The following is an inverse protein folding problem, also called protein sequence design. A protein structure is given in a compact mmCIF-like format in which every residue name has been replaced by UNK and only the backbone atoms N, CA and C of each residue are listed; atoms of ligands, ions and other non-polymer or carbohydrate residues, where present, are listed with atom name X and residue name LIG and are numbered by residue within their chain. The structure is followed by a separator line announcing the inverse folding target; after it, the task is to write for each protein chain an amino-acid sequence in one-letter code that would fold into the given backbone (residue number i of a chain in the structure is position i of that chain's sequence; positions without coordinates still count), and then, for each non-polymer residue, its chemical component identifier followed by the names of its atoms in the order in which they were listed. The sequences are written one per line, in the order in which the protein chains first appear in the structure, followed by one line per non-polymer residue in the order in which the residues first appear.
data_IF_498558960967
#
_entry.id   IF_498558960967
#
_cell.length_a   1.000
_cell.length_b   1.000
_cell.length_c   1.000
_cell.angle_alpha   90.00
_cell.angle_beta   90.00
_cell.angle_gamma   90.00
#
_symmetry.space_group_name_H-M   'P 1'
#
loop_
_entity.id
_entity.type
_entity.pdbx_description
1 polymer ?
#
# COMPACT_ATOMS: atom_id res chain seq x y z
N UNK A 1 -30.75 -36.72 78.60
CA UNK A 1 -30.90 -37.97 77.75
C UNK A 1 -29.93 -38.55 76.87
N UNK A 2 -29.15 -39.34 76.66
CA UNK A 2 -28.23 -40.04 76.19
C UNK A 2 -27.66 -39.28 74.74
N UNK A 3 -26.24 -39.37 74.14
CA UNK A 3 -25.31 -39.92 75.00
C UNK A 3 -24.02 -39.51 74.26
N UNK A 4 -23.17 -39.50 75.37
CA UNK A 4 -21.32 -39.67 75.51
C UNK A 4 -20.79 -40.18 74.01
N UNK A 5 -19.78 -40.08 73.66
CA UNK A 5 -18.27 -40.28 74.07
C UNK A 5 -17.50 -40.64 72.56
N UNK A 6 -16.33 -40.52 72.38
CA UNK A 6 -15.23 -40.19 72.85
C UNK A 6 -14.31 -39.54 71.73
N UNK A 7 -13.09 -39.03 71.56
CA UNK A 7 -11.56 -39.28 71.64
C UNK A 7 -10.87 -38.38 71.66
N UNK A 8 -10.03 -38.25 72.54
CA UNK A 8 -9.14 -37.08 72.44
C UNK A 8 -7.69 -37.78 72.24
N UNK A 9 -6.68 -36.92 71.49
CA UNK A 9 -5.49 -36.69 71.68
C UNK A 9 -4.54 -35.62 70.71
N UNK A 10 -3.64 -35.11 70.97
CA UNK A 10 -2.62 -34.15 70.16
C UNK A 10 -0.72 -34.74 70.98
N UNK A 11 -0.44 -34.85 70.41
CA UNK A 11 0.52 -33.67 69.70
C UNK A 11 1.49 -34.14 68.86
N UNK A 12 2.32 -33.27 68.10
CA UNK A 12 3.48 -32.93 67.89
C UNK A 12 3.76 -31.84 66.73
N UNK A 13 5.23 -30.92 66.76
CA UNK A 13 4.93 -30.19 65.66
C UNK A 13 6.02 -31.14 64.97
N UNK A 14 6.04 -30.01 63.50
CA UNK A 14 7.08 -30.21 62.49
C UNK A 14 7.35 -29.54 61.75
N UNK A 15 7.94 -28.20 61.38
CA UNK A 15 8.44 -26.98 60.78
C UNK A 15 8.49 -27.66 59.03
N UNK A 16 7.92 -27.16 57.86
CA UNK A 16 8.64 -27.44 56.50
C UNK A 16 9.56 -26.29 56.44
N UNK A 17 10.93 -26.92 55.60
CA UNK A 17 12.28 -25.53 55.91
C UNK A 17 11.86 -24.94 54.27
N UNK A 18 12.49 -24.19 54.24
CA UNK A 18 12.43 -23.31 52.78
C UNK A 18 12.79 -24.08 51.39
N UNK A 19 11.58 -23.52 50.49
CA UNK A 19 12.31 -24.16 49.37
C UNK A 19 13.03 -23.19 48.40
N UNK A 20 14.29 -23.54 48.47
CA UNK A 20 15.28 -22.79 47.81
C UNK A 20 14.91 -22.40 46.09
N UNK A 21 14.68 -21.49 45.66
CA UNK A 21 14.26 -21.09 44.20
C UNK A 21 15.78 -21.09 43.30
N UNK A 22 15.77 -22.50 42.89
CA UNK A 22 17.00 -22.90 41.77
C UNK A 22 16.04 -22.91 40.41
N UNK A 23 16.80 -21.07 39.64
CA UNK A 23 16.17 -21.27 38.13
C UNK A 23 16.33 -22.66 37.60
N UNK A 24 14.87 -22.50 36.90
CA UNK A 24 14.41 -23.79 36.36
C UNK A 24 15.35 -23.40 34.91
N UNK A 25 16.40 -24.01 34.78
CA UNK A 25 16.82 -24.04 32.88
C UNK A 25 16.32 -24.75 31.90
N UNK A 26 15.49 -24.09 31.47
CA UNK A 26 14.70 -24.49 29.89
C UNK A 26 15.64 -25.76 29.39
N UNK A 27 15.29 -27.17 29.09
CA UNK A 27 16.45 -27.11 28.29
C UNK A 27 16.54 -27.20 26.82
N UNK A 28 17.78 -26.83 25.94
CA UNK A 28 18.01 -25.71 24.76
C UNK A 28 17.18 -26.57 23.71
N UNK A 29 16.91 -28.23 23.75
CA UNK A 29 16.45 -28.48 22.82
C UNK A 29 14.55 -28.22 22.62
N UNK A 30 14.04 -28.18 23.87
CA UNK A 30 13.05 -27.41 24.27
C UNK A 30 12.52 -26.13 23.21
N UNK A 31 12.97 -25.07 23.81
CA UNK A 31 13.66 -24.09 23.27
C UNK A 31 14.09 -24.09 21.80
N UNK A 32 14.68 -24.91 21.04
CA UNK A 32 15.20 -24.75 19.82
C UNK A 32 13.11 -25.51 19.24
N UNK A 33 12.86 -26.41 19.91
CA UNK A 33 11.55 -27.16 18.84
C UNK A 33 10.64 -25.89 18.88
N UNK A 34 10.40 -25.34 20.36
CA UNK A 34 9.26 -24.08 20.55
C UNK A 34 9.73 -22.79 19.72
N UNK A 35 10.46 -22.62 19.01
CA UNK A 35 10.93 -21.50 17.99
C UNK A 35 11.03 -22.23 16.67
N UNK A 36 10.98 -23.06 16.81
CA UNK A 36 11.01 -23.54 15.18
C UNK A 36 9.55 -23.26 14.79
N UNK A 37 8.66 -24.52 15.64
CA UNK A 37 7.35 -24.22 15.67
C UNK A 37 6.32 -22.86 15.87
N UNK A 38 7.30 -21.62 16.16
CA UNK A 38 6.71 -20.44 16.36
C UNK A 38 7.08 -19.70 15.10
N UNK A 39 8.22 -20.41 14.15
CA UNK A 39 8.61 -19.33 12.98
C UNK A 39 7.24 -19.93 11.71
N UNK A 40 7.26 -21.04 11.93
CA UNK A 40 6.35 -21.77 10.94
C UNK A 40 5.20 -21.44 11.45
N UNK A 41 4.50 -21.19 12.37
CA UNK A 41 2.92 -20.81 12.31
C UNK A 41 3.41 -19.20 12.24
N UNK A 42 4.04 -18.45 12.57
CA UNK A 42 4.01 -16.94 11.76
C UNK A 42 4.08 -17.29 10.48
N UNK A 43 4.99 -18.43 9.58
CA UNK A 43 5.28 -18.18 8.45
C UNK A 43 3.82 -18.55 7.84
N UNK A 44 3.35 -19.62 8.56
CA UNK A 44 1.65 -19.98 8.03
C UNK A 44 0.69 -18.66 8.18
N UNK A 45 0.80 -17.83 9.25
CA UNK A 45 0.67 -16.41 9.39
C UNK A 45 0.14 -15.83 7.69
N UNK A 46 1.56 -15.78 7.86
CA UNK A 46 1.89 -14.63 6.90
C UNK A 46 1.45 -14.92 5.49
N UNK A 47 1.94 -16.49 5.20
CA UNK A 47 1.53 -16.78 3.78
C UNK A 47 -0.53 -17.02 3.20
N UNK A 48 -1.24 -16.93 4.79
CA UNK A 48 -2.53 -17.30 4.58
C UNK A 48 -2.89 -15.64 4.39
N UNK A 49 -2.21 -14.62 5.10
CA UNK A 49 -3.07 -13.53 4.70
C UNK A 49 -2.01 -13.09 3.40
N UNK A 50 -0.90 -13.36 2.89
CA UNK A 50 -0.53 -13.05 1.21
C UNK A 50 -1.72 -14.00 0.02
N UNK A 51 -2.18 -14.77 1.07
CA UNK A 51 -3.52 -15.71 -0.07
C UNK A 51 -4.40 -14.39 -0.08
N UNK A 52 -5.21 -14.22 0.92
CA UNK A 52 -6.24 -13.37 1.24
C UNK A 52 -5.95 -12.15 0.12
N UNK A 53 -4.67 -11.49 0.26
CA UNK A 53 -4.75 -10.25 -0.26
C UNK A 53 -4.45 -10.63 -1.68
N UNK A 54 -3.78 -11.53 -2.28
CA UNK A 54 -4.12 -11.82 -3.41
C UNK A 54 -4.96 -12.25 -4.16
N UNK A 55 -6.03 -12.64 -3.48
CA UNK A 55 -7.63 -13.63 -3.92
C UNK A 55 -8.88 -12.51 -4.29
N UNK A 56 -8.31 -11.14 -4.16
CA UNK A 56 -8.75 -9.93 -4.33
C UNK A 56 -8.15 -8.96 -5.37
N UNK A 57 -8.94 -8.66 -6.38
CA UNK A 57 -8.31 -7.75 -7.57
C UNK A 57 -7.80 -6.80 -7.29
N UNK A 58 -8.02 -6.08 -6.37
CA UNK A 58 -7.36 -4.63 -5.67
C UNK A 58 -5.79 -5.25 -5.18
N UNK A 59 -6.12 -6.31 -4.12
CA UNK A 59 -4.78 -6.75 -3.17
C UNK A 59 -3.47 -7.02 -4.21
N UNK A 60 -4.15 -8.35 -5.80
CA UNK A 60 -3.17 -8.34 -6.55
C UNK A 60 -2.80 -7.55 -7.22
N UNK A 61 -3.36 -6.17 -7.97
CA UNK A 61 -2.81 -4.97 -8.46
C UNK A 61 -1.86 -4.37 -7.45
N UNK A 62 -1.86 -3.74 -5.88
CA UNK A 62 -1.56 -3.24 -4.84
C UNK A 62 -0.22 -4.21 -4.62
N UNK A 63 0.03 -5.45 -4.87
CA UNK A 63 1.14 -6.49 -4.86
C UNK A 63 1.95 -6.18 -5.97
N UNK A 64 1.14 -5.96 -7.72
CA UNK A 64 2.05 -6.03 -8.19
C UNK A 64 3.15 -4.75 -8.73
N UNK A 65 1.95 -3.57 -8.31
CA UNK A 65 2.45 -2.01 -7.94
C UNK A 65 3.41 -1.97 -7.07
N UNK A 66 3.52 -2.43 -5.86
CA UNK A 66 4.71 -2.05 -5.61
C UNK A 66 5.98 -3.22 -5.84
N UNK A 67 5.72 -4.43 -6.17
CA UNK A 67 6.73 -5.38 -6.84
C UNK A 67 7.78 -4.34 -8.11
N UNK A 68 6.75 -3.44 -8.84
CA UNK A 68 7.02 -2.97 -9.98
C UNK A 68 8.19 -1.58 -9.21
N UNK A 69 7.53 -0.27 -8.47
CA UNK A 69 7.84 0.22 -8.06
C UNK A 69 9.49 0.31 -6.93
N UNK A 70 9.03 -0.73 -6.67
CA UNK A 70 10.41 -1.14 -5.55
C UNK A 70 11.60 -1.42 -6.22
N UNK A 71 11.42 -2.76 -7.17
CA UNK A 71 11.98 -3.03 -7.94
C UNK A 71 12.67 -1.66 -8.97
N UNK A 72 11.80 -0.93 -9.75
CA UNK A 72 12.52 0.20 -10.41
C UNK A 72 13.22 0.68 -9.57
N UNK A 73 12.63 1.23 -8.02
CA UNK A 73 13.43 2.22 -7.02
C UNK A 73 14.95 1.85 -6.64
N UNK A 74 14.56 0.10 -6.24
CA UNK A 74 15.87 -0.29 -6.20
C UNK A 74 16.88 -0.44 -6.90
N UNK A 75 16.53 -0.04 -7.95
CA UNK A 75 17.89 -0.80 -9.30
C UNK A 75 18.47 0.76 -9.39
N UNK A 76 17.81 2.48 -9.36
CA UNK A 76 18.74 3.14 -8.84
C UNK A 76 19.25 3.45 -8.01
N UNK A 77 18.71 3.15 -6.78
CA UNK A 77 19.46 3.22 -5.42
C UNK A 77 20.44 2.08 -5.08
N UNK A 78 20.55 1.01 -5.79
CA UNK A 78 22.11 0.32 -5.80
C UNK A 78 22.97 0.72 -6.78
N UNK A 79 21.90 1.15 -8.02
CA UNK A 79 23.45 2.27 -9.04
C UNK A 79 23.68 3.52 -8.59
N UNK A 80 23.57 3.95 -7.52
CA UNK A 80 24.13 4.76 -6.82
C UNK A 80 25.63 4.59 -6.55
N UNK A 81 25.88 5.67 -6.74
CA UNK A 81 27.52 6.21 -6.44
C UNK A 81 28.24 5.77 -4.89
N UNK A 82 27.17 6.28 -4.13
CA UNK A 82 27.56 5.63 -2.65
C UNK A 82 27.64 4.40 -1.97
N UNK A 83 26.49 3.70 -2.41
CA UNK A 83 26.28 2.53 -2.77
C UNK A 83 26.79 1.56 -3.00
N UNK A 84 27.14 1.18 -4.50
CA UNK A 84 27.93 0.68 -5.50
C UNK A 84 29.52 1.01 -4.39
N UNK A 85 29.93 1.97 -4.18
CA UNK A 85 31.11 2.25 -2.77
C UNK A 85 30.77 1.14 -1.43
N UNK A 86 29.60 1.51 -1.37
CA UNK A 86 29.68 0.66 0.38
C UNK A 86 29.38 -0.78 -0.24
N UNK A 87 29.08 -1.05 -1.39
CA UNK A 87 28.55 -2.37 -1.53
C UNK A 87 30.29 -3.25 -1.72
N UNK A 88 30.95 -2.24 -2.03
CA UNK A 88 32.50 -3.08 -2.64
C UNK A 88 33.18 -3.08 -2.13
N UNK A 89 33.00 -2.05 -0.81
CA UNK A 89 33.74 -1.90 0.69
C UNK A 89 33.36 -3.36 1.65
N UNK A 90 32.01 -3.45 1.73
CA UNK A 90 31.43 -5.04 2.26
C UNK A 90 31.65 -6.38 1.64
N UNK A 91 32.09 -6.07 0.11
CA UNK A 91 32.29 -7.21 -0.45
C UNK A 91 33.68 -7.36 -0.53
N UNK A 92 34.39 -6.47 -0.27
CA UNK A 92 36.28 -6.20 -0.23
C UNK A 92 36.16 -7.02 1.70
N UNK A 93 35.40 -6.41 2.36
CA UNK A 93 35.58 -7.01 3.44
C UNK A 93 35.10 -8.73 3.79
N UNK A 94 33.96 -9.05 2.98
CA UNK A 94 33.56 -10.18 3.31
C UNK A 94 34.71 -10.80 2.81
N UNK A 95 35.01 -10.76 1.55
CA UNK A 95 36.66 -11.49 1.03
C UNK A 95 37.61 -11.65 1.34
N UNK A 96 38.19 -10.78 2.36
CA UNK A 96 38.98 -10.85 3.41
C UNK A 96 39.04 -11.47 4.48
N UNK A 97 37.76 -11.93 4.91
CA UNK A 97 37.18 -12.27 6.38
C UNK A 97 37.14 -13.59 5.60
N UNK A 98 36.74 -14.34 4.76
CA UNK A 98 36.67 -15.51 4.27
C UNK A 98 38.17 -15.95 3.55
N UNK A 99 39.06 -15.57 3.99
CA UNK A 99 40.49 -15.61 3.98
C UNK A 99 40.39 -15.78 2.04
N UNK A 100 40.20 -15.23 1.39
CA UNK A 100 40.48 -15.09 -0.31
C UNK A 100 41.30 -14.19 -0.30
N UNK A 101 42.05 -14.72 -1.32
CA UNK A 101 43.31 -13.39 -2.04
C UNK A 101 42.18 -12.23 -2.73
N UNK A 102 42.48 -10.89 -2.37
CA UNK A 102 41.72 -9.96 -2.99
C UNK A 102 42.42 -10.01 -4.55
N UNK A 103 41.46 -10.43 -5.54
CA UNK A 103 41.84 -10.04 -6.55
C UNK A 103 42.29 -8.27 -7.18
N UNK A 104 43.21 -8.28 -7.42
CA UNK A 104 43.61 -6.69 -7.82
C UNK A 104 42.50 -6.26 -8.64
N UNK A 105 41.80 -4.90 -8.05
CA UNK A 105 40.60 -4.23 -8.60
C UNK A 105 41.02 -4.36 -10.24
N UNK A 106 40.18 -4.92 -10.85
CA UNK A 106 40.33 -5.19 -12.65
C UNK A 106 39.45 -3.60 -12.32
N UNK A 107 40.62 -3.54 -14.10
CA UNK A 107 40.21 -1.52 -14.31
C UNK A 107 38.55 -1.96 -14.81
N UNK A 108 37.92 -0.96 -14.65
CA UNK A 108 36.46 -0.67 -14.84
C UNK A 108 36.36 -1.34 -16.61
N UNK A 109 35.73 -2.40 -16.06
CA UNK A 109 35.11 -3.38 -17.27
C UNK A 109 34.61 -2.97 -18.13
N UNK A 110 35.15 -2.41 -19.44
CA UNK A 110 34.15 -1.60 -20.18
C UNK A 110 32.93 -2.76 -21.03
N UNK A 111 32.89 -4.00 -20.48
CA UNK A 111 31.80 -5.14 -20.63
C UNK A 111 30.03 -4.14 -20.17
N UNK A 112 30.07 -3.21 -21.58
CA UNK A 112 28.43 -2.71 -21.77
C UNK A 112 27.86 -3.49 -22.05
N UNK A 113 27.16 -4.29 -21.14
CA UNK A 113 26.51 -5.54 -20.74
C UNK A 113 25.31 -4.96 -21.45
N UNK A 114 24.73 -5.35 -22.92
CA UNK A 114 23.50 -5.19 -23.92
C UNK A 114 22.64 -5.44 -23.30
N UNK A 115 22.33 -5.98 -22.23
CA UNK A 115 21.27 -6.91 -20.86
C UNK A 115 20.96 -5.92 -20.32
N UNK A 116 19.36 -5.49 -20.46
CA UNK A 116 18.61 -4.57 -19.58
C UNK A 116 19.26 -5.04 -18.10
N UNK A 117 19.77 -4.48 -16.99
CA UNK A 117 19.34 -4.53 -15.34
C UNK A 117 18.14 -5.21 -15.31
N UNK A 118 18.34 -6.79 -14.48
CA UNK A 118 17.27 -7.74 -14.02
C UNK A 118 16.06 -6.94 -12.88
N UNK A 119 16.72 -5.64 -12.20
CA UNK A 119 15.78 -4.98 -11.18
C UNK A 119 14.30 -4.06 -12.35
N UNK A 120 15.41 -3.56 -13.25
CA UNK A 120 14.44 -3.06 -13.93
C UNK A 120 13.86 -3.85 -15.05
N UNK A 121 14.10 -5.14 -15.61
CA UNK A 121 13.31 -6.26 -16.70
C UNK A 121 12.37 -6.65 -15.49
N UNK A 122 12.02 -6.67 -14.45
CA UNK A 122 11.89 -6.96 -13.44
C UNK A 122 10.37 -6.28 -12.91
N UNK A 123 10.34 -4.60 -13.15
CA UNK A 123 9.87 -3.77 -12.85
C UNK A 123 9.08 -3.76 -14.41
N UNK A 124 9.29 -3.59 -15.41
CA UNK A 124 8.85 -3.62 -16.70
C UNK A 124 8.14 -5.21 -16.86
N UNK A 125 8.11 -6.13 -16.43
CA UNK A 125 7.40 -6.88 -16.10
C UNK A 125 6.18 -6.88 -15.40
N UNK A 126 6.42 -6.74 -14.43
CA UNK A 126 5.05 -6.12 -13.49
C UNK A 126 4.25 -5.46 -14.03
N UNK A 127 5.11 -4.14 -14.52
CA UNK A 127 3.66 -3.03 -15.28
C UNK A 127 3.06 -3.81 -16.28
N UNK A 128 3.73 -4.44 -17.32
CA UNK A 128 3.05 -5.10 -18.47
C UNK A 128 1.85 -6.33 -17.57
N UNK A 129 2.23 -6.88 -16.94
CA UNK A 129 1.24 -7.69 -16.34
C UNK A 129 -0.26 -6.94 -15.56
N UNK A 130 -0.18 -5.93 -15.15
CA UNK A 130 -0.81 -4.83 -14.80
C UNK A 130 -1.42 -4.02 -15.86
N UNK A 131 -0.69 -3.83 -16.89
CA UNK A 131 -1.23 -3.53 -18.13
C UNK A 131 -2.54 -4.31 -18.97
N UNK A 132 -2.24 -5.92 -18.86
CA UNK A 132 -2.77 -6.62 -19.23
C UNK A 132 -4.19 -7.46 -18.17
N UNK A 133 -3.92 -6.89 -17.15
CA UNK A 133 -4.95 -7.68 -16.19
C UNK A 133 -6.15 -6.14 -16.02
N UNK A 134 -5.39 -4.74 -16.46
CA UNK A 134 -6.27 -3.83 -16.50
C UNK A 134 -6.97 -3.59 -17.64
N UNK A 135 -7.33 -4.81 -18.95
CA UNK A 135 -7.72 -4.42 -19.84
C UNK A 135 -9.00 -4.81 -19.85
N UNK A 136 -9.48 -5.65 -18.44
CA UNK A 136 -10.92 -6.04 -18.17
C UNK A 136 -11.53 -4.99 -17.37
N UNK A 137 -10.47 -3.68 -17.57
CA UNK A 137 -11.09 -2.44 -16.37
C UNK A 137 -12.03 -1.77 -16.41
N UNK A 138 -12.58 -1.95 -17.74
CA UNK A 138 -13.90 -1.14 -18.69
C UNK A 138 -15.20 -1.76 -17.91
N UNK A 139 -15.24 -3.01 -17.44
CA UNK A 139 -16.07 -3.25 -16.51
C UNK A 139 -16.54 -2.55 -15.20
N UNK A 140 -15.09 -3.12 -14.77
CA UNK A 140 -15.41 -1.84 -12.98
C UNK A 140 -15.41 -0.61 -13.08
N UNK A 141 -15.41 0.03 -14.19
CA UNK A 141 -15.64 1.54 -14.16
C UNK A 141 -17.28 1.78 -14.82
N UNK A 142 -17.69 0.38 -15.59
CA UNK A 142 -18.77 0.43 -15.90
C UNK A 142 -20.07 0.74 -14.67
N UNK A 143 -19.34 -0.62 -13.69
CA UNK A 143 -20.17 -0.93 -12.54
C UNK A 143 -19.99 0.44 -11.47
N UNK A 144 -18.80 0.84 -11.27
CA UNK A 144 -18.62 2.44 -10.79
C UNK A 144 -19.80 3.14 -11.02
N UNK A 145 -19.51 3.51 -11.88
CA UNK A 145 -20.80 4.58 -13.21
C UNK A 145 -21.91 4.29 -12.75
N UNK A 146 -22.24 3.09 -12.85
CA UNK A 146 -23.37 2.23 -12.64
C UNK A 146 -23.97 2.92 -10.79
N UNK A 147 -23.18 2.42 -10.24
CA UNK A 147 -23.30 2.87 -8.73
C UNK A 147 -24.05 4.09 -8.44
N UNK A 148 -23.27 4.88 -9.07
CA UNK A 148 -22.48 6.39 -8.90
C UNK A 148 -24.05 6.97 -9.54
N UNK A 149 -24.66 6.63 -10.40
CA UNK A 149 -25.65 6.83 -10.99
C UNK A 149 -26.91 6.58 -10.40
N UNK A 150 -26.70 5.44 -9.73
CA UNK A 150 -28.16 4.78 -9.13
C UNK A 150 -28.22 5.49 -8.02
N UNK A 151 -27.29 5.69 -7.44
CA UNK A 151 -26.68 6.48 -6.19
C UNK A 151 -25.82 7.82 -5.86
N UNK A 152 -26.46 8.80 -6.41
CA UNK A 152 -25.71 9.75 -6.60
C UNK A 152 -25.48 10.78 -5.12
N UNK A 153 -24.26 11.46 -4.90
CA UNK A 153 -24.29 12.30 -4.07
C UNK A 153 -25.08 13.47 -3.73
N UNK A 154 -25.71 13.15 -2.49
CA UNK A 154 -26.48 14.42 -2.47
C UNK A 154 -26.46 15.98 -2.40
N UNK A 155 -24.95 16.32 -2.20
CA UNK A 155 -24.24 17.69 -2.47
C UNK A 155 -24.42 17.99 -4.20
N UNK A 156 -24.46 18.87 -4.78
CA UNK A 156 -24.86 18.77 -6.10
C UNK A 156 -23.20 19.17 -6.61
N UNK A 157 -22.09 20.08 -6.18
CA UNK A 157 -20.54 20.22 -6.40
C UNK A 157 -19.81 18.24 -6.10
N UNK A 158 -20.25 17.73 -5.36
CA UNK A 158 -19.81 16.50 -5.09
C UNK A 158 -20.67 15.62 -6.27
N UNK A 159 -21.57 15.46 -6.91
CA UNK A 159 -22.36 14.64 -7.52
C UNK A 159 -21.87 15.14 -9.39
N UNK A 160 -21.78 16.27 -8.82
CA UNK A 160 -21.22 17.06 -10.65
C UNK A 160 -19.65 16.16 -10.73
N UNK A 161 -18.50 16.39 -9.54
CA UNK A 161 -17.06 15.97 -9.50
C UNK A 161 -17.45 14.75 -9.62
N UNK A 162 -18.85 13.45 -9.20
CA UNK A 162 -18.46 12.23 -9.16
C UNK A 162 -18.60 11.98 -10.50
N UNK A 163 -19.12 12.69 -11.45
CA UNK A 163 -19.75 11.91 -12.91
C UNK A 163 -18.53 12.38 -13.41
N UNK A 164 -17.56 13.40 -13.26
CA UNK A 164 -16.79 13.62 -14.17
C UNK A 164 -15.36 12.65 -13.69
N UNK A 165 -15.22 12.25 -12.26
CA UNK A 165 -14.45 11.24 -12.13
C UNK A 165 -14.58 9.97 -12.65
N UNK A 166 -15.93 9.20 -12.89
CA UNK A 166 -16.45 8.47 -13.39
C UNK A 166 -15.80 8.52 -15.05
N UNK A 167 -16.42 9.75 -15.65
CA UNK A 167 -15.89 10.09 -17.27
C UNK A 167 -14.63 10.34 -17.56
N UNK A 168 -13.51 11.12 -16.54
CA UNK A 168 -12.20 10.57 -17.03
C UNK A 168 -11.49 9.41 -16.89
N UNK A 169 -12.01 8.36 -16.00
CA UNK A 169 -11.53 7.35 -15.51
C UNK A 169 -11.83 6.49 -16.65
N UNK A 170 -12.83 6.80 -17.27
CA UNK A 170 -13.15 5.82 -18.20
C UNK A 170 -12.63 6.13 -19.94
N UNK A 171 -12.72 6.94 -19.89
CA UNK A 171 -11.83 7.87 -21.03
C UNK A 171 -10.01 7.29 -20.88
N UNK A 172 -9.85 7.20 -19.33
CA UNK A 172 -8.39 6.81 -19.12
C UNK A 172 -8.28 5.34 -19.58
N UNK A 173 -8.99 4.33 -18.84
CA UNK A 173 -8.81 2.86 -19.43
C UNK A 173 -9.24 2.95 -21.02
N UNK A 174 -10.11 3.61 -21.11
CA UNK A 174 -10.70 2.95 -22.96
C UNK A 174 -9.28 3.27 -23.61
N UNK A 175 -8.89 5.04 -23.33
CA UNK A 175 -7.37 5.06 -24.05
C UNK A 175 -6.08 4.31 -23.44
N UNK A 176 -6.07 3.72 -22.88
CA UNK A 176 -4.89 3.12 -22.11
C UNK A 176 -5.04 1.46 -22.89
N UNK A 177 -6.28 0.82 -22.76
CA UNK A 177 -6.59 -0.60 -23.46
C UNK A 177 -6.34 -0.57 -24.67
N UNK A 178 -6.58 0.97 -25.60
CA UNK A 178 -6.56 0.96 -27.07
C UNK A 178 -4.90 1.17 -27.43
N UNK A 179 -4.58 1.80 -26.72
CA UNK A 179 -2.71 1.90 -26.74
C UNK A 179 -2.06 0.43 -26.34
N UNK A 180 -2.41 -0.04 -25.26
CA UNK A 180 -1.64 -1.44 -25.01
C UNK A 180 -1.84 -2.35 -25.84
N UNK A 181 -2.98 -2.44 -26.62
CA UNK A 181 -3.36 -3.39 -27.41
C UNK A 181 -2.70 -3.66 -28.86
N UNK A 182 -2.34 -2.38 -29.02
CA UNK A 182 -1.74 -1.37 -30.21
C UNK A 182 -0.51 -2.04 -30.16
N UNK A 183 0.28 -1.25 -29.01
CA UNK A 183 1.64 -1.62 -28.60
C UNK A 183 1.71 -3.20 -28.46
N UNK A 184 1.25 -4.21 -28.60
CA UNK A 184 1.18 -5.69 -28.76
C UNK A 184 0.72 -6.45 -29.95
N UNK A 185 0.42 -5.03 -30.98
CA UNK A 185 0.33 -5.64 -32.65
C UNK A 185 -1.09 -6.37 -32.58
N UNK A 186 -2.11 -6.28 -31.77
CA UNK A 186 -3.08 -6.99 -31.73
C UNK A 186 -4.18 -5.67 -32.05
N UNK A 187 -4.69 -4.57 -31.90
CA UNK A 187 -5.31 -4.11 -32.57
C UNK A 187 -5.27 -2.28 -32.07
N UNK A 188 -6.03 -1.99 -32.97
CA UNK A 188 -5.97 -0.19 -32.46
C UNK A 188 -5.07 0.35 -33.25
N UNK A 189 -3.92 0.08 -34.08
CA UNK A 189 -2.85 0.61 -34.93
C UNK A 189 -3.73 1.53 -35.51
N UNK A 190 -4.18 1.39 -36.62
CA UNK A 190 -5.40 2.26 -37.65
C UNK A 190 -5.72 3.07 -36.80
N UNK A 191 -6.49 3.09 -35.97
CA UNK A 191 -6.98 4.37 -34.82
C UNK A 191 -6.29 5.25 -34.52
N UNK A 192 -4.87 4.53 -33.92
CA UNK A 192 -3.90 5.30 -33.22
C UNK A 192 -3.05 6.31 -34.27
N UNK A 193 -3.07 5.49 -35.17
CA UNK A 193 -2.20 6.45 -36.46
C UNK A 193 -3.23 7.28 -36.86
N UNK A 194 -4.09 7.32 -37.58
CA UNK A 194 -5.02 8.20 -37.66
C UNK A 194 -5.50 9.63 -36.57
N UNK A 195 -5.25 9.13 -35.37
CA UNK A 195 -5.60 10.00 -34.62
C UNK A 195 -4.43 10.74 -33.71
N UNK A 196 -3.22 10.53 -34.30
CA UNK A 196 -2.29 11.47 -34.06
C UNK A 196 -1.00 10.61 -33.47
N UNK A 197 -1.18 9.41 -32.93
CA UNK A 197 -0.11 8.32 -32.94
C UNK A 197 -0.02 8.12 -31.38
N UNK A 198 0.69 7.07 -31.41
CA UNK A 198 0.98 6.25 -30.05
C UNK A 198 1.30 7.34 -28.63
N UNK A 199 2.07 8.47 -28.91
CA UNK A 199 2.65 9.27 -27.72
C UNK A 199 1.28 10.17 -27.45
N UNK A 200 0.64 10.90 -28.51
CA UNK A 200 -0.69 11.85 -27.91
C UNK A 200 -1.44 10.97 -27.75
N UNK A 201 -2.12 9.32 -27.87
CA UNK A 201 -2.80 8.70 -26.92
C UNK A 201 -2.29 8.30 -25.63
N UNK A 202 -0.98 8.14 -25.45
CA UNK A 202 -0.90 7.91 -24.33
C UNK A 202 -0.66 8.99 -23.12
N UNK A 203 -0.43 10.27 -23.96
CA UNK A 203 -0.37 11.82 -23.04
C UNK A 203 -2.06 11.90 -22.54
N UNK A 204 -2.82 11.23 -23.47
CA UNK A 204 -4.51 12.17 -23.48
C UNK A 204 -4.85 10.90 -21.97
N UNK A 205 -4.37 9.73 -22.60
CA UNK A 205 -4.65 8.94 -21.20
C UNK A 205 -4.55 9.87 -19.71
N UNK A 206 -3.38 9.90 -19.57
CA UNK A 206 -2.41 10.16 -18.89
C UNK A 206 -3.26 11.39 -18.37
N UNK A 207 -3.36 12.48 -19.09
CA UNK A 207 -4.19 13.56 -19.19
C UNK A 207 -5.73 13.79 -18.39
N UNK A 208 -6.00 12.18 -18.67
CA UNK A 208 -7.28 12.15 -18.11
C UNK A 208 -7.19 11.49 -16.81
N UNK A 209 -6.03 10.77 -16.25
CA UNK A 209 -5.83 9.91 -15.05
C UNK A 209 -5.47 11.57 -13.93
N UNK A 210 -4.95 12.42 -14.78
CA UNK A 210 -4.09 13.60 -13.93
C UNK A 210 -5.68 14.48 -13.53
N UNK A 211 -6.15 14.68 -14.89
CA UNK A 211 -7.70 15.33 -13.97
C UNK A 211 -9.10 14.79 -13.18
N UNK A 212 -8.53 13.12 -12.98
CA UNK A 212 -9.44 12.80 -12.20
C UNK A 212 -8.40 12.98 -10.28
N UNK A 213 -7.02 13.40 -10.75
CA UNK A 213 -6.43 13.84 -9.69
C UNK A 213 -6.45 15.01 -9.48
N UNK A 214 -7.22 16.02 -10.03
CA UNK A 214 -7.72 17.52 -9.84
C UNK A 214 -9.20 17.40 -9.13
N UNK A 215 -9.81 16.42 -9.91
CA UNK A 215 -11.06 16.34 -9.30
C UNK A 215 -11.25 15.78 -7.60
N UNK A 216 -10.48 15.15 -7.46
CA UNK A 216 -9.65 14.66 -5.71
C UNK A 216 -9.66 15.38 -5.46
N UNK A 217 -9.13 16.58 -5.24
CA UNK A 217 -8.87 17.88 -4.53
C UNK A 217 -9.93 18.52 -4.35
N UNK A 218 -11.21 18.75 -5.72
CA UNK A 218 -12.08 19.56 -5.33
C UNK A 218 -13.18 19.00 -4.49
N UNK A 219 -13.28 17.65 -4.61
CA UNK A 219 -14.19 16.49 -3.67
C UNK A 219 -13.10 17.06 -2.21
N UNK A 220 -11.97 16.44 -1.71
CA UNK A 220 -11.70 16.93 -0.48
C UNK A 220 -11.72 18.65 -0.06
N UNK A 221 -11.78 19.19 -0.86
CA UNK A 221 -11.90 20.36 -0.59
C UNK A 221 -13.81 20.75 -0.40
N UNK A 222 -14.40 20.35 -1.13
CA UNK A 222 -15.94 20.35 -0.87
C UNK A 222 -15.92 19.38 0.53
N UNK A 223 -15.78 18.45 0.72
CA UNK A 223 -16.03 17.35 1.75
C UNK A 223 -15.39 18.36 3.55
N UNK A 224 -14.50 19.17 2.85
CA UNK A 224 -13.45 19.97 4.14
C UNK A 224 -14.96 21.02 4.62
N UNK A 225 -15.49 21.52 3.73
CA UNK A 225 -16.23 22.53 3.82
C UNK A 225 -17.77 22.03 4.54
N UNK A 226 -18.16 21.09 3.85
CA UNK A 226 -19.12 20.37 4.91
C UNK A 226 -18.86 19.74 6.10
N UNK A 227 -17.78 19.30 6.15
CA UNK A 227 -17.42 18.82 7.71
C UNK A 227 -17.54 20.25 8.50
N UNK A 228 -16.84 21.15 8.58
CA UNK A 228 -16.98 22.21 9.12
C UNK A 228 -18.60 22.97 9.16
N UNK A 229 -18.68 23.00 8.47
CA UNK A 229 -20.85 23.45 8.42
C UNK A 229 -21.28 22.44 9.18
N UNK A 230 -21.33 21.16 9.66
CA UNK A 230 -21.57 19.84 10.22
C UNK A 230 -21.46 20.37 11.82
N UNK A 231 -20.15 20.56 11.93
CA UNK A 231 -19.52 21.08 13.32
C UNK A 231 -20.02 22.61 14.09
N UNK A 232 -20.42 23.29 12.79
CA UNK A 232 -20.88 24.66 13.35
C UNK A 232 -22.43 24.04 13.62
N UNK A 233 -23.25 23.06 13.08
CA UNK A 233 -24.39 23.13 13.09
C UNK A 233 -24.25 22.41 14.70
N UNK A 234 -23.83 21.43 14.95
CA UNK A 234 -23.64 20.65 15.83
C UNK A 234 -23.56 21.57 17.48
N UNK A 235 -22.50 22.50 17.31
CA UNK A 235 -22.15 23.16 18.25
C UNK A 235 -23.45 24.53 18.69
N UNK A 236 -24.22 24.74 17.53
CA UNK A 236 -25.36 25.85 17.81
C UNK A 236 -26.14 24.76 18.30
N UNK A 237 -26.64 23.15 17.97
CA UNK A 237 -27.51 22.31 18.96
C UNK A 237 -26.98 22.07 20.31
N UNK A 238 -25.84 21.73 20.46
CA UNK A 238 -25.48 21.78 22.52
C UNK A 238 -25.24 23.12 22.75
N UNK A 239 -24.83 24.29 22.14
CA UNK A 239 -25.77 25.69 22.63
C UNK A 239 -27.08 26.01 22.83
N UNK A 240 -27.76 25.28 21.92
CA UNK A 240 -29.20 25.28 22.30
C UNK A 240 -30.06 24.44 22.97
N UNK A 241 -28.86 23.37 23.93
CA UNK A 241 -29.45 22.89 24.55
C UNK A 241 -30.26 21.54 24.44
N UNK A 242 -30.33 21.27 23.35
CA UNK A 242 -31.29 20.38 22.27
C UNK A 242 -30.47 19.16 22.15
N UNK A 243 -28.98 19.04 22.31
CA UNK A 243 -28.05 17.70 22.34
C UNK A 243 -27.64 17.58 24.09
N UNK A 244 -27.61 15.99 24.49
CA UNK A 244 -27.26 15.65 25.46
C UNK A 244 -25.58 15.00 25.22
N UNK A 245 -24.72 15.11 25.67
CA UNK A 245 -23.31 14.90 26.04
C UNK A 245 -22.50 14.15 25.92
N UNK A 246 -23.12 13.19 27.39
CA UNK A 246 -22.20 12.21 28.46
C UNK A 246 -21.84 10.81 27.44
N UNK A 247 -22.67 9.85 26.73
CA UNK A 247 -22.33 8.90 26.73
C UNK A 247 -22.09 8.32 24.93
N UNK A 248 -23.15 9.03 23.75
CA UNK A 248 -22.50 8.97 22.68
C UNK A 248 -21.35 9.42 22.07
N UNK A 249 -20.98 10.56 22.62
CA UNK A 249 -19.60 11.18 22.18
C UNK A 249 -18.65 10.64 22.18
N UNK A 250 -18.43 9.42 22.61
CA UNK A 250 -17.11 8.61 22.92
C UNK A 250 -17.10 7.96 21.19
N UNK A 251 -17.82 6.93 20.65
CA UNK A 251 -17.98 6.53 19.28
C UNK A 251 -18.29 7.73 18.54
N UNK A 252 -18.85 9.12 18.60
CA UNK A 252 -19.28 9.64 17.32
C UNK A 252 -17.57 10.51 17.41
N UNK A 253 -16.99 10.83 18.28
CA UNK A 253 -15.50 11.54 18.56
C UNK A 253 -14.80 9.99 17.94
N UNK A 254 -15.01 8.55 18.56
CA UNK A 254 -13.84 7.55 17.09
C UNK A 254 -14.53 7.94 15.78
N UNK A 255 -15.80 8.29 15.60
CA UNK A 255 -15.87 8.18 13.97
C UNK A 255 -15.13 9.57 13.24
N UNK A 256 -15.61 10.59 14.37
CA UNK A 256 -14.92 11.97 13.34
C UNK A 256 -13.53 11.42 13.75
N UNK A 257 -12.11 11.53 14.62
CA UNK A 257 -11.26 11.14 14.21
C UNK A 257 -11.04 9.81 13.15
N UNK A 258 -11.82 9.22 12.83
CA UNK A 258 -11.65 7.83 11.52
C UNK A 258 -11.86 8.50 10.21
N UNK A 259 -12.70 9.60 10.38
CA UNK A 259 -13.22 10.41 9.30
C UNK A 259 -12.29 11.16 8.68
N UNK A 260 -11.26 11.81 9.68
CA UNK A 260 -10.54 13.08 9.68
C UNK A 260 -9.01 12.55 9.35
N UNK A 261 -8.91 10.56 9.75
CA UNK A 261 -7.62 10.18 9.44
C UNK A 261 -7.71 9.71 7.93
N UNK A 262 -9.26 9.57 7.65
CA UNK A 262 -9.26 8.91 6.19
C UNK A 262 -9.14 10.12 5.24
N UNK A 263 -9.53 11.18 5.35
CA UNK A 263 -9.48 12.74 4.52
C UNK A 263 -7.88 12.97 4.61
N UNK A 264 -7.45 12.58 5.77
CA UNK A 264 -5.62 13.26 5.47
C UNK A 264 -4.97 12.46 4.81
N UNK A 265 -5.60 10.81 4.65
CA UNK A 265 -4.77 9.86 3.72
C UNK A 265 -5.43 10.04 2.54
N UNK A 266 -6.13 10.36 2.32
CA UNK A 266 -6.61 10.43 0.81
C UNK A 266 -6.15 12.05 0.43
N UNK A 267 -6.37 12.97 1.28
CA UNK A 267 -5.11 13.86 1.19
C UNK A 267 -3.16 13.83 0.55
N UNK A 268 -2.84 13.17 1.84
CA UNK A 268 -1.60 12.62 1.22
C UNK A 268 -1.14 12.16 -0.47
N UNK A 269 -2.20 10.52 -0.03
CA UNK A 269 -2.29 10.37 -1.47
C UNK A 269 -2.31 11.38 -2.98
N UNK A 270 -3.27 11.91 -3.01
CA UNK A 270 -3.17 13.01 -4.17
C UNK A 270 -2.21 13.95 -4.01
N UNK A 271 -1.71 14.72 -3.06
CA UNK A 271 -0.25 14.80 -3.07
C UNK A 271 0.52 14.42 -3.65
N UNK A 272 0.39 12.98 -3.54
CA UNK A 272 1.87 12.36 -4.22
C UNK A 272 1.83 11.59 -5.16
N UNK A 273 0.50 11.50 -5.76
CA UNK A 273 0.33 11.37 -7.25
C UNK A 273 0.38 12.78 -8.19
N UNK A 274 -0.29 14.01 -7.65
CA UNK A 274 -0.20 15.18 -8.60
C UNK A 274 1.29 15.28 -9.24
N UNK A 275 2.29 15.58 -8.77
CA UNK A 275 3.25 16.01 -8.99
C UNK A 275 3.72 15.29 -10.33
N UNK A 276 3.46 13.62 -9.97
CA UNK A 276 3.93 13.08 -11.03
C UNK A 276 2.94 12.72 -12.10
N UNK A 277 2.02 13.01 -11.90
CA UNK A 277 0.12 13.08 -12.86
C UNK A 277 0.77 14.07 -14.01
N UNK A 278 1.36 15.02 -13.10
CA UNK A 278 1.22 16.43 -13.55
C UNK A 278 2.76 16.52 -14.66
N UNK A 279 3.49 16.10 -14.15
CA UNK A 279 5.06 15.42 -14.91
C UNK A 279 5.07 14.39 -15.96
N UNK A 280 3.90 13.25 -16.09
CA UNK A 280 4.13 12.98 -17.33
C UNK A 280 3.15 13.45 -18.07
N UNK A 281 2.12 14.50 -17.68
CA UNK A 281 1.00 14.98 -18.84
C UNK A 281 1.49 16.08 -19.92
N UNK A 282 2.59 16.34 -19.24
CA UNK A 282 3.77 16.85 -20.34
C UNK A 282 4.46 15.96 -21.50
N UNK A 283 5.10 16.57 -22.97
CA UNK A 283 5.61 15.48 -23.70
C UNK A 283 7.01 15.81 -23.01
N UNK A 284 7.76 16.75 -22.58
CA UNK A 284 8.78 16.96 -22.29
C UNK A 284 8.93 16.95 -20.36
N UNK A 285 7.44 16.32 -20.11
CA UNK A 285 7.50 16.60 -18.38
C UNK A 285 7.67 17.75 -17.91
N UNK A 286 7.36 17.56 -16.13
CA UNK A 286 8.27 18.72 -15.43
C UNK A 286 9.30 18.80 -14.95
N UNK A 287 10.32 17.74 -15.11
CA UNK A 287 11.47 17.38 -14.96
C UNK A 287 12.09 16.75 -13.79
N UNK A 288 11.22 15.58 -13.01
CA UNK A 288 11.02 14.76 -12.33
C UNK A 288 12.17 13.58 -12.98
N UNK A 289 13.38 13.20 -12.26
CA UNK A 289 14.47 12.24 -12.48
C UNK A 289 13.59 10.97 -12.68
N UNK A 290 13.91 10.23 -13.72
CA UNK A 290 13.03 8.65 -13.89
C UNK A 290 13.49 8.13 -12.73
N UNK A 291 14.58 8.34 -12.01
CA UNK A 291 15.17 7.66 -11.15
C UNK A 291 14.66 8.37 -9.68
N UNK A 292 13.56 8.72 -10.11
CA UNK A 292 12.61 8.84 -8.65
C UNK A 292 11.04 8.85 -8.96
N UNK A 293 10.84 8.45 -10.14
CA UNK A 293 9.40 7.93 -10.10
C UNK A 293 8.69 6.67 -9.55
N UNK A 294 9.47 5.83 -9.58
CA UNK A 294 9.30 4.30 -9.05
C UNK A 294 9.41 5.02 -7.32
N UNK A 295 10.21 5.60 -6.76
CA UNK A 295 9.99 6.16 -5.54
C UNK A 295 8.95 6.53 -4.90
N UNK A 296 8.48 7.58 -5.75
CA UNK A 296 7.33 8.69 -5.30
C UNK A 296 6.05 7.61 -5.83
N UNK A 297 6.10 7.11 -6.80
CA UNK A 297 4.76 6.07 -6.51
C UNK A 297 4.63 5.11 -5.53
N UNK A 298 5.61 4.25 -5.29
CA UNK A 298 5.72 3.67 -3.75
C UNK A 298 5.22 4.33 -2.99
N UNK A 299 5.69 5.19 -2.32
CA UNK A 299 4.68 6.27 -1.68
C UNK A 299 3.99 6.82 -1.36
N UNK A 300 2.98 6.84 -2.85
CA UNK A 300 1.68 6.99 -3.29
C UNK A 300 0.97 5.98 -3.06
N UNK A 301 1.42 4.62 -2.62
CA UNK A 301 0.46 3.53 -2.52
C UNK A 301 0.93 2.97 -1.42
N UNK A 302 1.86 3.22 -0.62
CA UNK A 302 2.01 2.57 0.70
C UNK A 302 0.94 2.71 1.78
N UNK A 303 -0.12 3.85 2.20
CA UNK A 303 -0.96 3.62 3.06
C UNK A 303 -1.78 2.28 2.32
N UNK A 304 -2.11 2.32 1.47
CA UNK A 304 -3.26 1.51 0.40
C UNK A 304 -2.81 -0.10 0.78
N UNK A 305 -1.47 0.33 0.91
CA UNK A 305 -1.22 -1.30 0.81
C UNK A 305 -0.79 -1.58 2.60
N UNK A 306 -0.91 -0.94 2.83
CA UNK A 306 -0.72 -0.92 4.65
C UNK A 306 -2.46 -1.29 4.89
N UNK A 307 -3.55 -0.24 4.52
CA UNK A 307 -4.47 -0.71 5.13
C UNK A 307 -4.89 -2.01 4.44
N UNK A 308 -4.95 -2.23 3.10
CA UNK A 308 -5.19 -3.94 2.49
C UNK A 308 -4.65 -4.59 2.82
N UNK A 309 -3.04 -4.38 3.77
CA UNK A 309 -2.45 -5.52 4.48
C UNK A 309 -3.30 -5.39 6.19
N UNK A 310 -3.51 -4.60 6.47
CA UNK A 310 -4.48 -4.76 7.80
C UNK A 310 -5.92 -5.60 7.95
N UNK A 311 -6.58 -5.46 6.75
CA UNK A 311 -8.24 -6.15 5.88
C UNK A 311 -7.50 -7.67 5.62
N UNK A 312 -6.82 -7.87 5.89
CA UNK A 312 -6.60 -9.58 5.57
C UNK A 312 -6.32 -10.33 6.97
N UNK A 313 -5.94 -9.34 8.22
CA UNK A 313 -6.20 -9.80 9.70
C UNK A 313 -7.46 -10.09 10.17
N UNK A 314 -8.67 -9.85 9.51
CA UNK A 314 -9.73 -9.79 9.79
C UNK A 314 -10.39 -11.04 9.56
N UNK A 315 -11.12 -11.95 10.53
CA UNK A 315 -11.15 -13.25 10.77
C UNK A 315 -12.01 -13.81 9.99
#
# INVERSE_FOLDING_TARGET
MSDQSESSEKPEGTSPASRSDAPKTIPRQKAVSDAVVSAVLKTDEIVLRLNRLLSTKAGLDIVLANLNYISHSLHYLLASSPLARLRLTIRLWLLRRLGRDIPAIPPPATNVSSARPPLLAFSDLMSKTRFTLRLLGLVSMWAWGSSTYKSPPRDPVLRTVAYLEVLSMLFYQFTENVTYLASNGIAGDSLIKRTGGMGKWTLWSIRAWFAYVLLQFVKLSRESVLYSQKEQEEQRQVSAGEKSIAVADAELEAARQAEIRSWRKRLVNNLAWAPLCAHWSFEKGLGVPPSTTGFISWLAGVWGTYDAWQDTALP
#
